data_IF_423733358053
#
_entry.id   IF_423733358053
#
_cell.length_a   1.000
_cell.length_b   1.000
_cell.length_c   1.000
_cell.angle_alpha   90.00
_cell.angle_beta   90.00
_cell.angle_gamma   90.00
#
_symmetry.space_group_name_H-M   'P 1'
#
loop_
_entity.id
_entity.type
_entity.pdbx_description
1 polymer ?
2 non-polymer ?
3 water ?
#
# COMPACT_ATOMS: atom_id res chain seq x y z
N UNK A 1 14.20 6.14 22.29
CA UNK A 1 14.78 6.36 20.95
C UNK A 1 15.70 7.59 20.91
N UNK A 2 16.72 7.56 20.06
CA UNK A 2 17.63 8.71 19.98
C UNK A 2 16.83 9.96 19.60
N UNK A 3 17.24 11.12 20.09
CA UNK A 3 16.55 12.35 19.76
C UNK A 3 16.73 12.70 18.29
N UNK A 4 17.86 12.28 17.71
CA UNK A 4 18.08 12.55 16.31
C UNK A 4 18.85 11.40 15.68
N UNK A 5 18.67 11.25 14.37
CA UNK A 5 19.34 10.20 13.61
C UNK A 5 19.69 10.74 12.23
N UNK A 6 20.84 10.30 11.72
CA UNK A 6 21.29 10.68 10.38
C UNK A 6 22.14 9.50 9.88
N UNK A 7 21.53 8.68 9.02
CA UNK A 7 22.21 7.49 8.49
C UNK A 7 23.40 7.82 7.60
N UNK A 8 23.51 9.09 7.19
CA UNK A 8 24.65 9.50 6.39
C UNK A 8 25.91 9.39 7.26
N UNK A 9 25.76 9.66 8.55
CA UNK A 9 26.88 9.61 9.48
C UNK A 9 27.38 8.17 9.69
N UNK A 10 26.58 7.20 9.28
CA UNK A 10 26.97 5.80 9.43
C UNK A 10 27.43 5.22 8.10
N UNK A 11 27.64 6.09 7.11
CA UNK A 11 28.08 5.64 5.81
C UNK A 11 27.07 4.70 5.14
N UNK A 12 25.78 4.89 5.42
CA UNK A 12 24.75 4.02 4.86
C UNK A 12 23.94 4.65 3.75
N UNK A 13 24.33 5.84 3.31
CA UNK A 13 23.60 6.53 2.25
C UNK A 13 24.51 6.88 1.05
N UNK A 14 24.11 6.46 -0.13
CA UNK A 14 24.90 6.73 -1.32
C UNK A 14 24.67 8.15 -1.81
N UNK A 15 25.46 8.56 -2.79
CA UNK A 15 25.31 9.89 -3.39
C UNK A 15 23.89 10.12 -3.89
N UNK A 16 23.46 11.37 -3.85
CA UNK A 16 22.15 11.75 -4.34
C UNK A 16 22.19 11.56 -5.87
N UNK A 17 21.12 10.99 -6.42
CA UNK A 17 21.00 10.72 -7.84
C UNK A 17 20.07 11.73 -8.53
N UNK A 18 20.15 11.81 -9.85
CA UNK A 18 19.35 12.73 -10.64
C UNK A 18 18.47 11.92 -11.58
N UNK A 19 17.16 11.87 -11.33
CA UNK A 19 16.30 11.04 -12.16
C UNK A 19 15.98 11.61 -13.53
N UNK A 20 16.20 12.91 -13.70
CA UNK A 20 15.92 13.53 -14.98
C UNK A 20 14.44 13.53 -15.33
N UNK A 21 14.13 13.41 -16.60
CA UNK A 21 12.74 13.44 -17.04
C UNK A 21 12.04 12.09 -17.01
N UNK A 22 12.54 11.17 -16.20
CA UNK A 22 11.94 9.86 -16.08
C UNK A 22 11.35 9.78 -14.65
N UNK A 23 10.07 9.43 -14.55
CA UNK A 23 9.42 9.36 -13.25
C UNK A 23 9.80 8.11 -12.49
N UNK A 24 11.09 8.02 -12.14
CA UNK A 24 11.64 6.87 -11.44
C UNK A 24 11.90 7.10 -9.96
N UNK A 25 11.24 8.10 -9.38
CA UNK A 25 11.44 8.38 -7.97
C UNK A 25 11.23 7.10 -7.14
N UNK A 26 10.22 6.31 -7.49
CA UNK A 26 9.92 5.08 -6.75
C UNK A 26 11.09 4.11 -6.76
N UNK A 27 11.78 4.01 -7.90
CA UNK A 27 12.93 3.13 -8.05
C UNK A 27 14.12 3.61 -7.23
N UNK A 28 14.35 4.93 -7.23
CA UNK A 28 15.46 5.48 -6.44
C UNK A 28 15.16 5.33 -4.96
N UNK A 29 13.90 5.51 -4.58
CA UNK A 29 13.54 5.35 -3.16
C UNK A 29 13.84 3.91 -2.74
N UNK A 30 13.35 2.97 -3.53
CA UNK A 30 13.56 1.56 -3.21
C UNK A 30 15.05 1.19 -3.12
N UNK A 31 15.86 1.58 -4.11
CA UNK A 31 17.26 1.20 -4.01
C UNK A 31 17.97 1.87 -2.84
N UNK A 32 17.60 3.11 -2.55
CA UNK A 32 18.23 3.81 -1.43
C UNK A 32 17.99 3.06 -0.13
N UNK A 33 16.77 2.58 0.06
CA UNK A 33 16.44 1.81 1.28
C UNK A 33 17.27 0.53 1.33
N UNK A 34 17.36 -0.19 0.21
CA UNK A 34 18.12 -1.43 0.19
C UNK A 34 19.63 -1.20 0.36
N UNK A 35 20.12 -0.08 -0.18
CA UNK A 35 21.55 0.25 -0.08
C UNK A 35 22.02 0.32 1.39
N UNK A 36 21.17 0.87 2.25
CA UNK A 36 21.50 1.00 3.67
C UNK A 36 21.59 -0.38 4.30
N UNK A 37 20.62 -1.22 3.99
CA UNK A 37 20.59 -2.59 4.50
C UNK A 37 21.79 -3.38 4.01
N UNK A 38 22.14 -3.17 2.75
CA UNK A 38 23.30 -3.86 2.17
C UNK A 38 24.55 -3.44 2.92
N UNK A 39 24.67 -2.14 3.21
CA UNK A 39 25.82 -1.63 3.93
C UNK A 39 25.85 -2.24 5.33
N UNK A 40 24.69 -2.23 5.99
CA UNK A 40 24.58 -2.77 7.34
C UNK A 40 24.96 -4.25 7.39
N UNK A 41 24.62 -4.99 6.35
CA UNK A 41 24.92 -6.42 6.34
C UNK A 41 26.33 -6.80 5.90
N UNK A 42 26.83 -6.15 4.85
CA UNK A 42 28.14 -6.49 4.31
C UNK A 42 29.26 -5.51 4.64
N UNK A 43 28.91 -4.33 5.13
CA UNK A 43 29.95 -3.36 5.43
C UNK A 43 30.32 -2.54 4.22
N UNK A 44 29.71 -2.84 3.07
CA UNK A 44 30.03 -2.11 1.85
C UNK A 44 28.90 -1.20 1.34
N UNK A 45 29.24 0.04 1.00
CA UNK A 45 28.26 0.98 0.47
C UNK A 45 28.31 0.93 -1.05
N UNK A 46 27.20 0.50 -1.65
CA UNK A 46 27.11 0.32 -3.11
C UNK A 46 25.80 0.87 -3.70
N UNK A 47 25.87 1.72 -4.72
CA UNK A 47 24.63 2.22 -5.31
C UNK A 47 24.00 1.06 -6.09
N UNK A 48 22.69 0.88 -5.95
CA UNK A 48 22.03 -0.21 -6.65
C UNK A 48 21.34 0.35 -7.89
N UNK A 49 21.03 -0.52 -8.85
CA UNK A 49 20.44 -0.10 -10.11
C UNK A 49 18.98 0.28 -10.15
N UNK A 50 18.71 1.58 -10.22
CA UNK A 50 17.34 2.05 -10.31
C UNK A 50 16.80 1.66 -11.69
N UNK A 51 17.67 1.64 -12.69
CA UNK A 51 17.25 1.28 -14.04
C UNK A 51 16.74 -0.15 -14.08
N UNK A 52 17.42 -1.02 -13.33
CA UNK A 52 17.05 -2.44 -13.24
C UNK A 52 15.57 -2.50 -12.84
N UNK A 53 15.17 -1.68 -11.88
CA UNK A 53 13.78 -1.68 -11.44
C UNK A 53 12.87 -1.13 -12.51
N UNK A 54 13.27 -0.01 -13.12
CA UNK A 54 12.49 0.62 -14.17
C UNK A 54 12.20 -0.35 -15.32
N UNK A 55 13.24 -1.06 -15.77
CA UNK A 55 13.11 -2.00 -16.91
C UNK A 55 12.51 -3.38 -16.59
N UNK A 56 12.67 -3.84 -15.36
CA UNK A 56 12.24 -5.18 -14.97
C UNK A 56 11.08 -5.35 -14.01
N UNK A 57 10.97 -4.45 -13.03
CA UNK A 57 9.86 -4.52 -12.07
C UNK A 57 8.76 -3.75 -12.76
N UNK A 58 8.09 -4.40 -13.71
CA UNK A 58 7.10 -3.69 -14.49
C UNK A 58 5.63 -4.06 -14.28
N UNK A 59 4.92 -4.38 -15.37
CA UNK A 59 3.49 -4.70 -15.32
C UNK A 59 3.09 -5.68 -14.22
N UNK A 60 3.85 -6.76 -14.10
CA UNK A 60 3.54 -7.78 -13.11
C UNK A 60 3.56 -7.23 -11.69
N UNK A 61 4.26 -6.11 -11.52
CA UNK A 61 4.38 -5.46 -10.23
C UNK A 61 3.56 -4.18 -10.13
N UNK A 62 2.68 -3.98 -11.11
CA UNK A 62 1.83 -2.79 -11.12
C UNK A 62 2.61 -1.50 -11.35
N UNK A 63 3.84 -1.62 -11.84
CA UNK A 63 4.68 -0.45 -12.08
C UNK A 63 4.68 -0.04 -13.55
N UNK A 64 5.02 1.21 -13.80
CA UNK A 64 5.02 1.74 -15.16
C UNK A 64 6.30 2.44 -15.57
N UNK A 65 7.42 1.95 -15.07
CA UNK A 65 8.71 2.52 -15.44
C UNK A 65 8.83 4.01 -15.22
N UNK A 66 9.14 4.74 -16.30
CA UNK A 66 9.29 6.18 -16.22
C UNK A 66 7.97 6.89 -15.97
N UNK A 67 6.88 6.13 -15.90
CA UNK A 67 5.58 6.72 -15.64
C UNK A 67 5.07 6.43 -14.21
N UNK A 68 5.97 5.97 -13.34
CA UNK A 68 5.58 5.73 -11.96
C UNK A 68 5.62 4.29 -11.49
N UNK A 69 5.77 4.12 -10.19
CA UNK A 69 5.84 2.78 -9.62
C UNK A 69 5.66 2.82 -8.12
N UNK A 70 5.91 1.66 -7.48
CA UNK A 70 5.74 1.51 -6.03
C UNK A 70 7.01 0.94 -5.43
N UNK A 71 7.39 1.42 -4.26
CA UNK A 71 8.59 0.91 -3.60
C UNK A 71 8.35 -0.51 -3.11
N UNK A 72 7.18 -0.78 -2.55
CA UNK A 72 6.89 -2.12 -2.05
C UNK A 72 6.94 -3.20 -3.14
N UNK A 73 6.35 -2.92 -4.29
CA UNK A 73 6.35 -3.91 -5.35
C UNK A 73 7.72 -4.07 -5.98
N UNK A 74 8.51 -3.01 -5.92
CA UNK A 74 9.87 -3.07 -6.41
C UNK A 74 10.61 -4.01 -5.49
N UNK A 75 10.39 -3.88 -4.18
CA UNK A 75 11.05 -4.75 -3.21
C UNK A 75 10.66 -6.20 -3.53
N UNK A 76 9.38 -6.45 -3.78
CA UNK A 76 8.96 -7.82 -4.08
C UNK A 76 9.63 -8.35 -5.34
N UNK A 77 9.80 -7.49 -6.35
CA UNK A 77 10.48 -7.90 -7.56
C UNK A 77 11.90 -8.38 -7.23
N UNK A 78 12.59 -7.64 -6.37
CA UNK A 78 13.95 -8.03 -6.01
C UNK A 78 13.95 -9.39 -5.30
N UNK A 79 12.94 -9.61 -4.46
CA UNK A 79 12.80 -10.87 -3.75
C UNK A 79 12.51 -11.99 -4.77
N UNK A 80 11.50 -11.78 -5.62
CA UNK A 80 11.13 -12.78 -6.64
C UNK A 80 12.30 -13.07 -7.60
N UNK A 81 12.99 -12.01 -7.99
CA UNK A 81 14.12 -12.08 -8.90
C UNK A 81 15.39 -12.66 -8.27
N UNK A 82 15.42 -12.72 -6.95
CA UNK A 82 16.59 -13.20 -6.21
C UNK A 82 17.81 -12.27 -6.36
N UNK A 83 17.55 -11.00 -6.72
CA UNK A 83 18.63 -10.05 -6.82
C UNK A 83 18.35 -8.79 -7.59
N UNK A 84 19.28 -7.85 -7.46
CA UNK A 84 19.23 -6.61 -8.19
C UNK A 84 20.68 -6.25 -8.52
N UNK A 85 20.90 -5.76 -9.73
CA UNK A 85 22.25 -5.40 -10.16
C UNK A 85 22.73 -4.06 -9.56
N UNK A 86 24.04 -3.84 -9.61
CA UNK A 86 24.62 -2.59 -9.13
C UNK A 86 24.32 -1.50 -10.17
N UNK A 87 24.32 -0.26 -9.70
CA UNK A 87 24.09 0.86 -10.59
C UNK A 87 25.21 0.88 -11.66
N UNK A 88 26.45 0.63 -11.24
CA UNK A 88 27.56 0.65 -12.18
C UNK A 88 27.41 -0.36 -13.33
N UNK A 89 26.81 -1.51 -13.06
CA UNK A 89 26.67 -2.54 -14.08
C UNK A 89 25.45 -2.33 -14.94
N UNK A 90 24.49 -1.59 -14.42
CA UNK A 90 23.24 -1.39 -15.13
C UNK A 90 22.89 0.07 -14.86
N UNK A 91 23.58 0.98 -15.57
CA UNK A 91 23.40 2.43 -15.40
C UNK A 91 22.04 3.02 -15.73
N UNK A 92 21.75 4.14 -15.08
CA UNK A 92 20.48 4.84 -15.24
C UNK A 92 20.48 5.72 -16.49
N UNK A 93 19.48 5.50 -17.34
CA UNK A 93 19.36 6.21 -18.60
C UNK A 93 18.12 7.09 -18.68
N UNK A 94 17.33 7.12 -17.61
CA UNK A 94 16.13 7.94 -17.58
C UNK A 94 15.20 7.64 -18.77
N UNK A 95 15.12 6.37 -19.11
CA UNK A 95 14.26 5.90 -20.19
C UNK A 95 13.79 4.49 -19.85
N UNK A 96 12.68 4.09 -20.48
CA UNK A 96 12.15 2.75 -20.31
C UNK A 96 12.95 1.90 -21.30
N UNK A 97 13.53 0.80 -20.82
CA UNK A 97 14.32 -0.07 -21.68
C UNK A 97 13.88 -1.50 -21.45
N UNK A 98 14.35 -2.41 -22.32
CA UNK A 98 14.06 -3.82 -22.18
C UNK A 98 14.77 -4.27 -20.91
N UNK A 99 14.23 -5.24 -20.20
CA UNK A 99 14.86 -5.74 -19.00
C UNK A 99 16.21 -6.41 -19.33
N UNK A 100 17.28 -5.96 -18.68
CA UNK A 100 18.60 -6.50 -18.93
C UNK A 100 19.27 -7.03 -17.69
N UNK A 101 18.47 -7.49 -16.71
CA UNK A 101 19.04 -8.05 -15.49
C UNK A 101 19.96 -9.23 -15.77
N UNK A 102 21.10 -9.25 -15.11
CA UNK A 102 22.04 -10.36 -15.26
C UNK A 102 22.59 -10.63 -13.86
N UNK A 103 22.36 -11.83 -13.35
CA UNK A 103 22.82 -12.16 -12.01
C UNK A 103 24.33 -12.08 -11.84
N UNK A 104 25.06 -12.06 -12.94
CA UNK A 104 26.52 -11.95 -12.88
C UNK A 104 26.88 -10.58 -12.29
N UNK A 105 25.94 -9.63 -12.40
CA UNK A 105 26.14 -8.28 -11.88
C UNK A 105 25.33 -7.97 -10.61
N UNK A 106 24.77 -9.00 -9.99
CA UNK A 106 23.97 -8.82 -8.77
C UNK A 106 24.79 -8.17 -7.67
N UNK A 107 24.25 -7.16 -7.00
CA UNK A 107 24.99 -6.53 -5.89
C UNK A 107 24.23 -6.58 -4.57
N UNK A 108 22.98 -7.03 -4.60
CA UNK A 108 22.17 -7.15 -3.39
C UNK A 108 21.01 -8.10 -3.62
N UNK A 109 20.43 -8.57 -2.54
CA UNK A 109 19.25 -9.44 -2.55
C UNK A 109 18.33 -8.82 -1.52
N UNK A 110 17.09 -9.31 -1.47
CA UNK A 110 16.10 -8.85 -0.50
C UNK A 110 15.31 -10.10 -0.07
N UNK A 111 15.04 -10.24 1.22
CA UNK A 111 14.32 -11.40 1.68
C UNK A 111 12.88 -11.08 2.04
N UNK A 112 12.63 -9.81 2.38
CA UNK A 112 11.28 -9.38 2.75
C UNK A 112 11.24 -7.87 2.89
N UNK A 113 10.04 -7.35 3.04
CA UNK A 113 9.85 -5.92 3.24
C UNK A 113 8.68 -5.72 4.22
N UNK A 114 8.66 -4.55 4.86
CA UNK A 114 7.63 -4.25 5.85
C UNK A 114 7.01 -2.91 5.55
N UNK A 115 5.69 -2.85 5.61
CA UNK A 115 4.98 -1.60 5.39
C UNK A 115 4.51 -1.13 6.77
N UNK A 116 4.87 0.09 7.13
CA UNK A 116 4.48 0.64 8.43
C UNK A 116 3.01 1.06 8.46
N UNK A 117 2.40 1.10 9.66
CA UNK A 117 1.00 1.52 9.78
C UNK A 117 0.82 2.96 9.28
N UNK A 118 -0.29 3.18 8.59
CA UNK A 118 -0.58 4.49 8.01
C UNK A 118 -0.54 5.69 8.96
N UNK A 119 0.25 6.70 8.59
CA UNK A 119 0.32 7.94 9.34
C UNK A 119 0.91 7.99 10.73
N UNK A 120 1.46 6.89 11.20
CA UNK A 120 2.05 6.85 12.53
C UNK A 120 3.49 7.36 12.49
N UNK A 121 3.69 8.61 12.86
CA UNK A 121 5.04 9.18 12.84
C UNK A 121 5.96 8.62 13.93
N UNK A 122 5.37 8.14 15.04
CA UNK A 122 6.15 7.57 16.12
C UNK A 122 6.72 6.22 15.68
N UNK A 123 5.92 5.45 14.94
CA UNK A 123 6.35 4.15 14.44
C UNK A 123 7.43 4.37 13.39
N UNK A 124 7.24 5.40 12.57
CA UNK A 124 8.22 5.71 11.54
C UNK A 124 9.56 6.09 12.20
N UNK A 125 9.51 6.84 13.31
CA UNK A 125 10.71 7.27 14.03
C UNK A 125 11.44 6.04 14.56
N UNK A 126 10.66 5.13 15.13
CA UNK A 126 11.22 3.90 15.66
C UNK A 126 11.94 3.08 14.56
N UNK A 127 11.31 3.00 13.39
CA UNK A 127 11.89 2.25 12.27
C UNK A 127 13.17 2.93 11.75
N UNK A 128 13.12 4.24 11.58
CA UNK A 128 14.30 4.95 11.10
C UNK A 128 15.44 4.76 12.12
N UNK A 129 15.14 4.83 13.41
CA UNK A 129 16.19 4.65 14.42
C UNK A 129 16.70 3.23 14.55
N UNK A 130 15.79 2.25 14.54
CA UNK A 130 16.17 0.84 14.74
C UNK A 130 16.41 -0.05 13.54
N UNK A 131 15.87 0.32 12.38
CA UNK A 131 16.05 -0.52 11.20
C UNK A 131 16.90 0.12 10.11
N UNK A 132 16.68 1.39 9.83
CA UNK A 132 17.46 2.09 8.82
C UNK A 132 16.59 3.01 8.00
N UNK A 133 17.10 3.62 6.93
CA UNK A 133 16.30 4.53 6.08
C UNK A 133 15.02 3.86 5.62
N UNK A 134 13.96 4.65 5.53
CA UNK A 134 12.65 4.14 5.15
C UNK A 134 12.09 4.84 3.91
N UNK A 135 11.63 4.04 2.94
CA UNK A 135 11.04 4.56 1.72
C UNK A 135 9.67 5.10 2.09
N UNK A 136 9.31 6.27 1.57
CA UNK A 136 8.02 6.87 1.85
C UNK A 136 7.54 7.64 0.65
N UNK A 137 6.27 8.00 0.69
CA UNK A 137 5.72 8.83 -0.39
C UNK A 137 5.35 10.17 0.23
N UNK A 138 5.58 11.28 -0.49
CA UNK A 138 5.18 12.57 0.02
C UNK A 138 4.43 13.33 -1.04
N UNK A 139 3.67 14.32 -0.61
CA UNK A 139 2.95 15.17 -1.53
C UNK A 139 3.99 16.24 -1.92
N UNK A 140 4.59 16.08 -3.09
CA UNK A 140 5.60 17.01 -3.57
C UNK A 140 5.12 17.87 -4.74
N UNK A 141 3.82 18.02 -4.90
CA UNK A 141 3.35 18.81 -6.04
C UNK A 141 3.20 20.31 -5.83
N UNK A 142 3.44 20.81 -4.62
CA UNK A 142 3.27 22.25 -4.41
C UNK A 142 4.48 23.03 -4.82
N UNK A 143 4.27 24.19 -5.48
CA UNK A 143 5.40 25.02 -5.93
C UNK A 143 6.51 25.22 -4.91
N UNK A 144 6.15 25.35 -3.63
CA UNK A 144 7.15 25.56 -2.59
C UNK A 144 8.14 24.39 -2.48
N UNK A 145 7.69 23.19 -2.78
CA UNK A 145 8.57 22.04 -2.68
C UNK A 145 9.80 22.17 -3.61
N UNK A 146 9.55 22.54 -4.87
CA UNK A 146 10.62 22.69 -5.86
C UNK A 146 11.65 23.76 -5.52
N UNK A 147 11.19 24.78 -4.80
CA UNK A 147 12.00 25.93 -4.41
C UNK A 147 12.63 25.85 -3.04
N UNK A 148 12.47 24.72 -2.35
CA UNK A 148 13.03 24.56 -1.02
C UNK A 148 14.54 24.69 -1.03
N UNK A 149 15.07 25.47 -0.09
CA UNK A 149 16.51 25.69 -0.01
C UNK A 149 17.07 25.40 1.37
N UNK A 150 16.32 25.70 2.42
CA UNK A 150 16.85 25.44 3.76
C UNK A 150 15.79 25.46 4.84
N UNK A 151 16.22 25.25 6.08
CA UNK A 151 15.29 25.25 7.20
C UNK A 151 14.46 23.99 7.19
N UNK A 152 13.27 24.07 7.77
CA UNK A 152 12.39 22.91 7.81
C UNK A 152 11.15 23.22 7.00
N UNK A 153 10.92 22.40 5.96
CA UNK A 153 9.80 22.56 5.06
C UNK A 153 8.42 22.36 5.69
N UNK A 154 7.61 23.40 5.64
CA UNK A 154 6.26 23.32 6.16
C UNK A 154 5.38 24.07 5.18
N UNK A 155 4.45 23.36 4.55
CA UNK A 155 3.58 23.95 3.55
C UNK A 155 2.12 23.76 3.93
N UNK A 156 1.45 24.85 4.34
CA UNK A 156 0.02 24.74 4.71
C UNK A 156 -0.84 24.08 3.64
N UNK A 157 -0.48 24.24 2.37
CA UNK A 157 -1.29 23.66 1.30
C UNK A 157 -1.01 22.18 1.07
N UNK A 158 -0.10 21.60 1.87
CA UNK A 158 0.24 20.19 1.70
C UNK A 158 -0.90 19.27 2.06
N UNK A 159 -0.95 18.11 1.41
CA UNK A 159 -2.00 17.13 1.68
C UNK A 159 -1.39 15.75 1.96
N UNK A 160 -2.27 14.80 2.26
CA UNK A 160 -1.83 13.43 2.48
C UNK A 160 -2.08 12.61 1.20
N UNK A 161 -2.21 13.32 0.09
CA UNK A 161 -2.37 12.67 -1.22
C UNK A 161 -0.96 12.68 -1.78
N UNK A 162 -0.23 11.60 -1.55
CA UNK A 162 1.17 11.56 -1.95
C UNK A 162 1.39 11.14 -3.38
N UNK A 163 2.44 11.69 -3.98
CA UNK A 163 2.75 11.39 -5.38
C UNK A 163 4.21 11.17 -5.65
N UNK A 164 5.06 11.42 -4.64
CA UNK A 164 6.51 11.36 -4.85
C UNK A 164 7.26 10.42 -3.90
N UNK A 165 7.95 9.45 -4.46
CA UNK A 165 8.68 8.48 -3.65
C UNK A 165 10.07 8.99 -3.28
N UNK A 166 10.36 9.02 -1.98
CA UNK A 166 11.65 9.52 -1.50
C UNK A 166 12.11 8.64 -0.36
N UNK A 167 13.21 9.04 0.28
CA UNK A 167 13.78 8.23 1.35
C UNK A 167 14.10 8.98 2.61
N UNK A 168 13.56 8.52 3.74
CA UNK A 168 13.84 9.14 5.01
C UNK A 168 15.12 8.52 5.55
N UNK A 169 16.16 9.32 5.70
CA UNK A 169 17.44 8.81 6.17
C UNK A 169 17.78 9.33 7.57
N UNK A 170 16.80 9.97 8.20
CA UNK A 170 17.05 10.49 9.52
C UNK A 170 15.96 11.41 10.02
N UNK A 171 16.19 12.00 11.18
CA UNK A 171 15.21 12.91 11.77
C UNK A 171 15.92 13.70 12.87
N UNK A 172 15.28 14.75 13.36
CA UNK A 172 15.91 15.56 14.38
C UNK A 172 15.12 16.81 14.64
N UNK A 173 15.82 17.83 15.13
CA UNK A 173 15.21 19.11 15.50
C UNK A 173 16.15 20.26 15.08
N UNK A 174 15.61 21.25 14.38
CA UNK A 174 16.41 22.39 13.95
C UNK A 174 15.70 23.67 14.39
N UNK A 175 16.33 24.41 15.29
CA UNK A 175 15.76 25.65 15.79
C UNK A 175 14.32 25.54 16.27
N UNK A 176 14.07 24.51 17.06
CA UNK A 176 12.74 24.32 17.61
C UNK A 176 11.73 23.63 16.71
N UNK A 177 12.15 23.22 15.52
CA UNK A 177 11.25 22.54 14.57
C UNK A 177 11.71 21.10 14.30
N UNK A 178 10.87 20.13 14.64
CA UNK A 178 11.22 18.73 14.40
C UNK A 178 11.09 18.46 12.91
N UNK A 179 11.97 17.62 12.39
CA UNK A 179 11.95 17.33 10.97
C UNK A 179 12.36 15.89 10.65
N UNK A 180 12.07 15.49 9.42
CA UNK A 180 12.43 14.20 8.86
C UNK A 180 13.48 14.60 7.82
N UNK A 181 14.62 13.91 7.79
CA UNK A 181 15.67 14.18 6.81
C UNK A 181 15.36 13.32 5.62
N UNK A 182 15.03 13.95 4.49
CA UNK A 182 14.62 13.26 3.28
C UNK A 182 15.58 13.37 2.11
N UNK A 183 15.95 12.22 1.54
CA UNK A 183 16.82 12.17 0.37
C UNK A 183 15.94 12.13 -0.88
N UNK A 184 16.08 13.13 -1.75
CA UNK A 184 15.29 13.19 -3.00
C UNK A 184 16.16 12.64 -4.14
N UNK A 185 15.60 12.57 -5.34
CA UNK A 185 16.37 12.06 -6.47
C UNK A 185 16.30 13.06 -7.63
N UNK A 186 16.45 14.34 -7.30
CA UNK A 186 16.45 15.41 -8.30
C UNK A 186 17.85 16.03 -8.33
N UNK A 187 18.83 15.22 -7.97
CA UNK A 187 20.21 15.69 -8.00
C UNK A 187 20.62 16.57 -6.84
N UNK A 188 21.91 16.90 -6.78
CA UNK A 188 22.42 17.76 -5.70
C UNK A 188 21.97 19.24 -5.78
N UNK A 189 21.47 19.68 -6.92
CA UNK A 189 21.03 21.09 -7.02
C UNK A 189 19.75 21.34 -6.24
N UNK A 190 18.99 20.28 -5.99
CA UNK A 190 17.74 20.43 -5.27
C UNK A 190 17.96 20.55 -3.76
N UNK A 191 17.22 21.48 -3.14
CA UNK A 191 17.29 21.66 -1.71
C UNK A 191 18.68 21.76 -1.09
N UNK A 192 18.91 21.00 -0.01
CA UNK A 192 20.20 21.01 0.67
C UNK A 192 21.04 19.87 0.13
N UNK A 193 21.73 20.11 -0.98
CA UNK A 193 22.57 19.10 -1.64
C UNK A 193 21.79 17.80 -1.93
N UNK A 194 20.53 17.97 -2.35
CA UNK A 194 19.70 16.84 -2.71
C UNK A 194 18.72 16.38 -1.65
N UNK A 195 18.85 16.97 -0.46
CA UNK A 195 17.99 16.63 0.68
C UNK A 195 16.99 17.72 1.03
N UNK A 196 15.93 17.33 1.74
CA UNK A 196 14.95 18.29 2.22
C UNK A 196 14.54 17.89 3.65
N UNK A 197 14.51 18.85 4.55
CA UNK A 197 14.08 18.57 5.93
C UNK A 197 12.60 18.90 5.91
N UNK A 198 11.77 17.89 6.18
CA UNK A 198 10.32 18.08 6.15
C UNK A 198 9.72 18.01 7.55
N UNK A 199 8.75 18.86 7.82
CA UNK A 199 8.14 18.92 9.16
C UNK A 199 7.70 17.57 9.69
N UNK A 200 8.10 17.30 10.94
CA UNK A 200 7.80 16.06 11.65
C UNK A 200 6.89 16.33 12.85
N UNK A 201 5.96 15.41 13.10
CA UNK A 201 5.01 15.53 14.20
C UNK A 201 4.12 16.75 14.00
N UNK A 202 3.80 17.03 12.74
CA UNK A 202 2.91 18.15 12.41
C UNK A 202 1.73 17.57 11.64
N UNK A 203 1.05 16.59 12.23
CA UNK A 203 -0.10 15.98 11.60
C UNK A 203 0.20 15.26 10.30
N UNK A 204 1.26 14.44 10.28
CA UNK A 204 1.61 13.69 9.07
C UNK A 204 1.68 14.63 7.88
N UNK A 205 2.49 15.68 8.03
CA UNK A 205 2.66 16.70 7.00
C UNK A 205 3.10 16.16 5.65
N UNK A 206 2.35 16.52 4.60
CA UNK A 206 2.61 16.12 3.22
C UNK A 206 2.53 14.59 3.08
N UNK A 207 1.91 13.94 4.06
CA UNK A 207 1.76 12.49 4.02
C UNK A 207 3.03 11.69 4.17
N UNK A 208 4.06 12.30 4.73
CA UNK A 208 5.33 11.62 4.88
C UNK A 208 5.26 10.25 5.60
N UNK A 209 4.36 10.09 6.56
CA UNK A 209 4.25 8.79 7.23
C UNK A 209 3.05 7.96 6.74
N UNK A 210 2.45 8.40 5.63
CA UNK A 210 1.29 7.69 5.06
C UNK A 210 1.63 6.28 4.56
N UNK A 211 2.63 6.18 3.71
CA UNK A 211 3.01 4.87 3.16
C UNK A 211 4.51 4.53 3.26
N UNK A 212 5.00 4.26 4.48
CA UNK A 212 6.40 3.91 4.71
C UNK A 212 6.65 2.41 4.61
N UNK A 213 7.83 2.05 4.10
CA UNK A 213 8.22 0.64 4.00
C UNK A 213 9.74 0.54 3.97
N UNK A 214 10.27 -0.61 4.36
CA UNK A 214 11.72 -0.81 4.33
C UNK A 214 11.98 -2.29 4.06
N UNK A 215 13.03 -2.59 3.30
CA UNK A 215 13.36 -3.98 2.97
C UNK A 215 14.34 -4.53 3.99
N UNK A 216 14.56 -5.84 3.94
CA UNK A 216 15.53 -6.45 4.83
C UNK A 216 16.22 -7.55 4.02
N UNK A 217 17.45 -7.86 4.42
CA UNK A 217 18.24 -8.87 3.72
C UNK A 217 18.46 -10.07 4.64
N UNK B 1 -3.13 -26.71 4.70
CA UNK B 1 -4.33 -25.85 4.42
C UNK B 1 -5.52 -26.57 3.79
N UNK B 2 -6.74 -26.24 4.21
CA UNK B 2 -7.92 -26.89 3.62
C UNK B 2 -7.93 -26.61 2.12
N UNK B 3 -8.48 -27.52 1.32
CA UNK B 3 -8.54 -27.32 -0.14
C UNK B 3 -9.54 -26.25 -0.50
N UNK B 4 -10.56 -26.05 0.34
CA UNK B 4 -11.59 -25.06 0.08
C UNK B 4 -12.03 -24.44 1.41
N UNK B 5 -12.40 -23.17 1.36
CA UNK B 5 -12.86 -22.43 2.53
C UNK B 5 -13.99 -21.49 2.08
N UNK B 6 -15.02 -21.32 2.91
CA UNK B 6 -16.11 -20.39 2.57
C UNK B 6 -16.58 -19.83 3.90
N UNK B 7 -16.16 -18.60 4.22
CA UNK B 7 -16.53 -17.96 5.47
C UNK B 7 -18.02 -17.72 5.63
N UNK B 8 -18.79 -17.76 4.55
CA UNK B 8 -20.25 -17.59 4.72
C UNK B 8 -20.78 -18.79 5.53
N UNK B 9 -20.15 -19.94 5.35
CA UNK B 9 -20.56 -21.15 6.08
C UNK B 9 -20.30 -20.98 7.58
N UNK B 10 -19.36 -20.11 7.93
CA UNK B 10 -19.01 -19.89 9.32
C UNK B 10 -19.76 -18.74 9.97
N UNK B 11 -20.74 -18.18 9.25
CA UNK B 11 -21.55 -17.09 9.78
C UNK B 11 -20.80 -15.80 9.95
N UNK B 12 -19.73 -15.62 9.17
CA UNK B 12 -18.91 -14.41 9.28
C UNK B 12 -19.05 -13.41 8.14
N UNK B 13 -20.06 -13.57 7.31
CA UNK B 13 -20.25 -12.64 6.18
C UNK B 13 -21.67 -12.09 6.11
N UNK B 14 -21.79 -10.78 6.06
CA UNK B 14 -23.11 -10.14 6.01
C UNK B 14 -23.72 -10.16 4.61
N UNK B 15 -24.95 -9.68 4.50
CA UNK B 15 -25.61 -9.64 3.21
C UNK B 15 -24.81 -8.74 2.23
N UNK B 16 -24.97 -9.00 0.95
CA UNK B 16 -24.29 -8.20 -0.06
C UNK B 16 -24.89 -6.81 -0.11
N UNK B 17 -24.03 -5.78 -0.16
CA UNK B 17 -24.49 -4.39 -0.21
C UNK B 17 -24.43 -3.87 -1.64
N UNK B 18 -25.14 -2.76 -1.88
CA UNK B 18 -25.22 -2.11 -3.19
C UNK B 18 -24.66 -0.68 -3.08
N UNK B 19 -23.47 -0.45 -3.64
CA UNK B 19 -22.83 0.87 -3.51
C UNK B 19 -23.48 1.95 -4.37
N UNK B 20 -24.22 1.53 -5.38
CA UNK B 20 -24.90 2.48 -6.25
C UNK B 20 -23.90 3.32 -7.04
N UNK B 21 -24.21 4.60 -7.26
CA UNK B 21 -23.34 5.46 -8.05
C UNK B 21 -22.18 6.08 -7.26
N UNK B 22 -21.96 5.60 -6.04
CA UNK B 22 -20.86 6.10 -5.22
C UNK B 22 -19.73 5.07 -5.23
N UNK B 23 -18.52 5.51 -5.59
CA UNK B 23 -17.37 4.61 -5.67
C UNK B 23 -16.85 4.24 -4.28
N UNK B 24 -17.65 3.49 -3.54
CA UNK B 24 -17.28 3.13 -2.17
C UNK B 24 -16.85 1.68 -2.01
N UNK B 25 -16.45 1.04 -3.11
CA UNK B 25 -16.03 -0.37 -3.05
C UNK B 25 -15.01 -0.60 -1.94
N UNK B 26 -14.12 0.39 -1.79
CA UNK B 26 -13.06 0.36 -0.79
C UNK B 26 -13.62 0.34 0.63
N UNK B 27 -14.67 1.11 0.87
CA UNK B 27 -15.27 1.14 2.20
C UNK B 27 -15.99 -0.18 2.51
N UNK B 28 -16.76 -0.68 1.55
CA UNK B 28 -17.46 -1.94 1.73
C UNK B 28 -16.46 -3.11 1.96
N UNK B 29 -15.38 -3.12 1.20
CA UNK B 29 -14.36 -4.16 1.35
C UNK B 29 -13.82 -4.11 2.78
N UNK B 30 -13.51 -2.91 3.27
CA UNK B 30 -12.98 -2.77 4.61
C UNK B 30 -13.95 -3.20 5.72
N UNK B 31 -15.20 -2.75 5.64
CA UNK B 31 -16.18 -3.13 6.67
C UNK B 31 -16.42 -4.64 6.59
N UNK B 32 -16.43 -5.17 5.37
CA UNK B 32 -16.62 -6.61 5.22
C UNK B 32 -15.57 -7.42 5.99
N UNK B 33 -14.31 -7.02 5.85
CA UNK B 33 -13.24 -7.75 6.55
C UNK B 33 -13.39 -7.62 8.06
N UNK B 34 -13.71 -6.42 8.54
CA UNK B 34 -13.85 -6.23 9.97
C UNK B 34 -15.10 -6.92 10.53
N UNK B 35 -16.14 -7.01 9.73
CA UNK B 35 -17.37 -7.69 10.13
C UNK B 35 -17.06 -9.14 10.55
N UNK B 36 -16.20 -9.82 9.79
CA UNK B 36 -15.84 -11.19 10.13
C UNK B 36 -15.08 -11.23 11.44
N UNK B 37 -14.13 -10.31 11.61
CA UNK B 37 -13.35 -10.31 12.84
C UNK B 37 -14.26 -10.01 14.03
N UNK B 38 -15.23 -9.13 13.84
CA UNK B 38 -16.16 -8.79 14.90
C UNK B 38 -16.95 -10.04 15.32
N UNK B 39 -17.46 -10.78 14.34
CA UNK B 39 -18.22 -12.01 14.61
C UNK B 39 -17.31 -13.01 15.37
N UNK B 40 -16.08 -13.18 14.88
CA UNK B 40 -15.13 -14.10 15.52
C UNK B 40 -14.83 -13.70 16.97
N UNK B 41 -14.84 -12.40 17.25
CA UNK B 41 -14.57 -11.91 18.59
C UNK B 41 -15.80 -11.90 19.50
N UNK B 42 -16.94 -11.47 18.98
CA UNK B 42 -18.14 -11.37 19.82
C UNK B 42 -19.26 -12.39 19.62
N UNK B 43 -19.23 -13.12 18.52
CA UNK B 43 -20.29 -14.08 18.25
C UNK B 43 -21.44 -13.44 17.52
N UNK B 44 -21.35 -12.14 17.27
CA UNK B 44 -22.41 -11.43 16.56
C UNK B 44 -22.02 -10.97 15.17
N UNK B 45 -22.94 -11.13 14.24
CA UNK B 45 -22.73 -10.72 12.85
C UNK B 45 -23.51 -9.43 12.65
N UNK B 46 -22.81 -8.32 12.46
CA UNK B 46 -23.51 -7.06 12.26
C UNK B 46 -22.81 -6.25 11.17
N UNK B 47 -23.60 -5.72 10.24
CA UNK B 47 -23.05 -4.94 9.16
C UNK B 47 -22.51 -3.67 9.77
N UNK B 48 -21.33 -3.27 9.33
CA UNK B 48 -20.69 -2.06 9.81
C UNK B 48 -20.90 -0.93 8.80
N UNK B 49 -20.77 0.31 9.26
CA UNK B 49 -21.06 1.45 8.42
C UNK B 49 -20.05 1.87 7.35
N UNK B 50 -20.29 1.49 6.10
CA UNK B 50 -19.43 1.89 5.01
C UNK B 50 -19.54 3.43 4.85
N UNK B 51 -20.72 3.98 5.13
CA UNK B 51 -20.95 5.43 5.04
C UNK B 51 -20.02 6.19 6.00
N UNK B 52 -19.86 5.65 7.19
CA UNK B 52 -18.98 6.19 8.23
C UNK B 52 -17.56 6.37 7.63
N UNK B 53 -17.11 5.38 6.85
CA UNK B 53 -15.78 5.44 6.25
C UNK B 53 -15.74 6.47 5.13
N UNK B 54 -16.73 6.44 4.26
CA UNK B 54 -16.82 7.37 3.14
C UNK B 54 -16.80 8.81 3.66
N UNK B 55 -17.57 9.08 4.71
CA UNK B 55 -17.66 10.45 5.27
C UNK B 55 -16.53 10.88 6.21
N UNK B 56 -15.92 9.94 6.90
CA UNK B 56 -14.89 10.27 7.90
C UNK B 56 -13.45 9.86 7.63
N UNK B 57 -13.25 8.77 6.90
CA UNK B 57 -11.89 8.35 6.56
C UNK B 57 -11.65 9.07 5.25
N UNK B 58 -11.40 10.37 5.34
CA UNK B 58 -11.23 11.17 4.15
C UNK B 58 -9.80 11.66 3.86
N UNK B 59 -9.65 12.96 3.57
CA UNK B 59 -8.35 13.55 3.22
C UNK B 59 -7.18 13.08 4.06
N UNK B 60 -7.32 13.09 5.37
CA UNK B 60 -6.24 12.68 6.27
C UNK B 60 -5.78 11.26 6.00
N UNK B 61 -6.65 10.47 5.37
CA UNK B 61 -6.34 9.07 5.06
C UNK B 61 -6.10 8.82 3.58
N UNK B 62 -5.93 9.89 2.81
CA UNK B 62 -5.69 9.75 1.38
C UNK B 62 -6.90 9.25 0.61
N UNK B 63 -8.07 9.28 1.25
CA UNK B 63 -9.28 8.80 0.58
C UNK B 63 -10.09 9.95 0.01
N UNK B 64 -10.92 9.63 -0.97
CA UNK B 64 -11.74 10.62 -1.66
C UNK B 64 -13.23 10.27 -1.67
N UNK B 65 -13.69 9.64 -0.60
CA UNK B 65 -15.10 9.27 -0.50
C UNK B 65 -15.64 8.50 -1.69
N UNK B 66 -16.69 9.03 -2.32
CA UNK B 66 -17.29 8.37 -3.49
C UNK B 66 -16.39 8.37 -4.72
N UNK B 67 -15.24 9.01 -4.64
CA UNK B 67 -14.28 8.98 -5.74
C UNK B 67 -13.18 7.93 -5.48
N UNK B 68 -13.29 7.17 -4.40
CA UNK B 68 -12.29 6.13 -4.17
C UNK B 68 -11.50 6.21 -2.88
N UNK B 69 -10.94 5.08 -2.46
CA UNK B 69 -10.16 5.08 -1.23
C UNK B 69 -9.38 3.80 -1.04
N UNK B 70 -8.77 3.64 0.15
CA UNK B 70 -7.96 2.48 0.49
C UNK B 70 -8.48 1.72 1.70
N UNK B 71 -8.47 0.40 1.61
CA UNK B 71 -8.91 -0.42 2.73
C UNK B 71 -7.95 -0.27 3.93
N UNK B 72 -6.66 -0.26 3.65
CA UNK B 72 -5.66 -0.13 4.72
C UNK B 72 -5.84 1.19 5.51
N UNK B 73 -6.00 2.30 4.79
CA UNK B 73 -6.18 3.60 5.47
C UNK B 73 -7.55 3.66 6.14
N UNK B 74 -8.53 2.95 5.58
CA UNK B 74 -9.85 2.86 6.22
C UNK B 74 -9.63 2.17 7.58
N UNK B 75 -8.85 1.07 7.59
CA UNK B 75 -8.60 0.36 8.86
C UNK B 75 -7.90 1.31 9.83
N UNK B 76 -6.92 2.06 9.34
CA UNK B 76 -6.21 2.97 10.25
C UNK B 76 -7.13 4.01 10.84
N UNK B 77 -8.07 4.53 10.06
CA UNK B 77 -9.03 5.52 10.58
C UNK B 77 -9.81 4.88 11.73
N UNK B 78 -10.25 3.64 11.54
CA UNK B 78 -11.02 2.98 12.59
C UNK B 78 -10.20 2.85 13.86
N UNK B 79 -8.91 2.53 13.70
CA UNK B 79 -7.99 2.42 14.85
C UNK B 79 -7.84 3.79 15.53
N UNK B 80 -7.45 4.80 14.77
CA UNK B 80 -7.25 6.15 15.32
C UNK B 80 -8.53 6.70 15.97
N UNK B 81 -9.65 6.45 15.31
CA UNK B 81 -10.97 6.91 15.74
C UNK B 81 -11.48 6.16 16.95
N UNK B 82 -10.89 4.99 17.20
CA UNK B 82 -11.27 4.14 18.31
C UNK B 82 -12.67 3.60 18.12
N UNK B 83 -13.06 3.41 16.86
CA UNK B 83 -14.36 2.85 16.58
C UNK B 83 -14.97 3.14 15.23
N UNK B 84 -15.98 2.34 14.88
CA UNK B 84 -16.73 2.52 13.66
C UNK B 84 -18.18 2.19 14.07
N UNK B 85 -19.13 2.97 13.56
CA UNK B 85 -20.53 2.78 13.89
C UNK B 85 -21.15 1.63 13.10
N UNK B 86 -22.29 1.15 13.57
CA UNK B 86 -23.00 0.06 12.91
C UNK B 86 -23.64 0.66 11.65
N UNK B 87 -23.90 -0.18 10.65
CA UNK B 87 -24.55 0.29 9.42
C UNK B 87 -25.99 0.73 9.78
N UNK B 88 -26.59 0.04 10.75
CA UNK B 88 -27.97 0.36 11.16
C UNK B 88 -28.08 1.80 11.67
N UNK B 89 -27.09 2.22 12.44
CA UNK B 89 -27.05 3.55 13.04
C UNK B 89 -26.56 4.66 12.11
N UNK B 90 -25.78 4.28 11.11
CA UNK B 90 -25.19 5.25 10.18
C UNK B 90 -25.32 4.58 8.80
N UNK B 91 -26.56 4.57 8.25
CA UNK B 91 -26.87 3.97 6.95
C UNK B 91 -26.17 4.54 5.73
N UNK B 92 -26.09 3.70 4.69
CA UNK B 92 -25.41 4.09 3.46
C UNK B 92 -26.33 4.91 2.58
N UNK B 93 -25.83 6.06 2.14
CA UNK B 93 -26.60 6.95 1.30
C UNK B 93 -26.05 7.08 -0.12
N UNK B 94 -24.95 6.40 -0.41
CA UNK B 94 -24.34 6.46 -1.74
C UNK B 94 -23.97 7.87 -2.17
N UNK B 95 -23.46 8.66 -1.23
CA UNK B 95 -23.00 10.02 -1.53
C UNK B 95 -22.05 10.47 -0.42
N UNK B 96 -21.25 11.49 -0.71
CA UNK B 96 -20.32 12.03 0.27
C UNK B 96 -21.10 12.91 1.23
N UNK B 97 -20.85 12.76 2.53
CA UNK B 97 -21.52 13.59 3.52
C UNK B 97 -20.50 14.04 4.56
N UNK B 98 -20.88 15.02 5.36
CA UNK B 98 -20.02 15.49 6.43
C UNK B 98 -19.92 14.31 7.41
N UNK B 99 -18.79 14.15 8.08
CA UNK B 99 -18.61 13.07 9.02
C UNK B 99 -19.62 13.14 10.17
N UNK B 100 -20.37 12.06 10.38
CA UNK B 100 -21.38 12.04 11.43
C UNK B 100 -21.11 10.95 12.46
N UNK B 101 -19.85 10.54 12.58
CA UNK B 101 -19.52 9.51 13.54
C UNK B 101 -19.87 9.93 14.94
N UNK B 102 -20.42 8.97 15.71
CA UNK B 102 -20.76 9.19 17.09
C UNK B 102 -20.40 7.89 17.83
N UNK B 103 -19.56 8.02 18.86
CA UNK B 103 -19.16 6.86 19.64
C UNK B 103 -20.37 6.15 20.28
N UNK B 104 -21.49 6.86 20.46
CA UNK B 104 -22.66 6.18 21.04
C UNK B 104 -23.22 5.10 20.12
N UNK B 105 -22.83 5.12 18.84
CA UNK B 105 -23.31 4.10 17.90
C UNK B 105 -22.18 3.13 17.48
N UNK B 106 -21.07 3.15 18.23
CA UNK B 106 -19.96 2.26 17.91
C UNK B 106 -20.38 0.79 17.91
N UNK B 107 -19.96 0.03 16.90
CA UNK B 107 -20.30 -1.40 16.84
C UNK B 107 -19.02 -2.25 16.73
N UNK B 108 -17.88 -1.62 16.50
CA UNK B 108 -16.62 -2.35 16.42
C UNK B 108 -15.44 -1.43 16.60
N UNK B 109 -14.30 -2.01 16.96
CA UNK B 109 -13.05 -1.27 17.11
C UNK B 109 -12.08 -2.06 16.21
N UNK B 110 -10.84 -1.57 16.09
CA UNK B 110 -9.82 -2.26 15.30
C UNK B 110 -8.50 -1.93 16.02
N UNK B 111 -7.63 -2.91 16.21
CA UNK B 111 -6.39 -2.63 16.90
C UNK B 111 -5.21 -2.57 15.92
N UNK B 112 -5.34 -3.23 14.77
CA UNK B 112 -4.26 -3.21 13.81
C UNK B 112 -4.70 -3.87 12.52
N UNK B 113 -3.87 -3.76 11.49
CA UNK B 113 -4.15 -4.43 10.22
C UNK B 113 -2.85 -4.95 9.66
N UNK B 114 -2.94 -5.88 8.73
CA UNK B 114 -1.78 -6.51 8.15
C UNK B 114 -1.86 -6.53 6.64
N UNK B 115 -0.79 -6.13 5.98
CA UNK B 115 -0.74 -6.12 4.52
C UNK B 115 0.12 -7.31 4.10
N UNK B 116 -0.45 -8.20 3.29
CA UNK B 116 0.26 -9.39 2.81
C UNK B 116 1.26 -9.01 1.72
N UNK B 117 2.34 -9.81 1.58
CA UNK B 117 3.39 -9.58 0.57
C UNK B 117 2.79 -9.57 -0.83
N UNK B 118 3.29 -8.67 -1.67
CA UNK B 118 2.78 -8.52 -3.01
C UNK B 118 2.80 -9.72 -3.92
N UNK B 119 1.62 -10.03 -4.45
CA UNK B 119 1.45 -11.10 -5.41
C UNK B 119 1.56 -12.52 -4.91
N UNK B 120 1.60 -12.73 -3.61
CA UNK B 120 1.74 -14.10 -3.12
C UNK B 120 0.40 -14.76 -2.88
N UNK B 121 -0.04 -15.58 -3.83
CA UNK B 121 -1.34 -16.24 -3.71
C UNK B 121 -1.33 -17.32 -2.64
N UNK B 122 -0.15 -17.90 -2.38
CA UNK B 122 -0.05 -18.93 -1.35
C UNK B 122 -0.22 -18.29 0.04
N UNK B 123 0.35 -17.10 0.21
CA UNK B 123 0.23 -16.40 1.47
C UNK B 123 -1.21 -15.92 1.66
N UNK B 124 -1.84 -15.53 0.55
CA UNK B 124 -3.23 -15.08 0.61
C UNK B 124 -4.11 -16.27 1.01
N UNK B 125 -3.81 -17.45 0.47
CA UNK B 125 -4.60 -18.64 0.79
C UNK B 125 -4.50 -18.94 2.29
N UNK B 126 -3.30 -18.86 2.84
CA UNK B 126 -3.11 -19.15 4.25
C UNK B 126 -3.87 -18.16 5.15
N UNK B 127 -3.85 -16.90 4.77
CA UNK B 127 -4.55 -15.88 5.54
C UNK B 127 -6.08 -16.08 5.50
N UNK B 128 -6.62 -16.42 4.33
CA UNK B 128 -8.07 -16.63 4.22
C UNK B 128 -8.45 -17.87 5.03
N UNK B 129 -7.60 -18.89 5.04
CA UNK B 129 -7.89 -20.10 5.80
C UNK B 129 -7.78 -19.91 7.31
N UNK B 130 -6.74 -19.22 7.75
CA UNK B 130 -6.45 -19.06 9.18
C UNK B 130 -6.86 -17.77 9.90
N UNK B 131 -6.98 -16.67 9.15
CA UNK B 131 -7.32 -15.40 9.77
C UNK B 131 -8.76 -14.96 9.53
N UNK B 132 -9.18 -14.96 8.27
CA UNK B 132 -10.55 -14.57 7.95
C UNK B 132 -10.60 -13.95 6.56
N UNK B 133 -11.77 -13.40 6.17
CA UNK B 133 -11.84 -12.78 4.84
C UNK B 133 -10.77 -11.69 4.72
N UNK B 134 -10.22 -11.52 3.52
CA UNK B 134 -9.15 -10.56 3.31
C UNK B 134 -9.55 -9.51 2.26
N UNK B 135 -9.30 -8.24 2.57
CA UNK B 135 -9.60 -7.16 1.63
C UNK B 135 -8.53 -7.18 0.54
N UNK B 136 -8.94 -7.01 -0.71
CA UNK B 136 -8.03 -6.99 -1.84
C UNK B 136 -8.51 -6.04 -2.94
N UNK B 137 -7.59 -5.68 -3.84
CA UNK B 137 -7.91 -4.84 -4.97
C UNK B 137 -7.77 -5.70 -6.23
N UNK B 138 -8.68 -5.51 -7.20
CA UNK B 138 -8.58 -6.25 -8.44
C UNK B 138 -8.74 -5.32 -9.63
N UNK B 139 -8.29 -5.79 -10.79
CA UNK B 139 -8.44 -5.04 -12.03
C UNK B 139 -9.84 -5.41 -12.52
N UNK B 140 -10.77 -4.46 -12.37
CA UNK B 140 -12.15 -4.65 -12.78
C UNK B 140 -12.44 -3.73 -13.96
N UNK B 141 -11.40 -3.37 -14.70
CA UNK B 141 -11.59 -2.47 -15.82
C UNK B 141 -11.81 -3.12 -17.17
N UNK B 142 -12.45 -4.29 -17.17
CA UNK B 142 -12.74 -4.99 -18.42
C UNK B 142 -14.21 -5.31 -18.45
N UNK B 143 -14.83 -5.21 -19.64
CA UNK B 143 -16.27 -5.50 -19.74
C UNK B 143 -16.69 -6.84 -19.19
N UNK B 144 -15.86 -7.86 -19.39
CA UNK B 144 -16.17 -9.21 -18.91
C UNK B 144 -16.47 -9.23 -17.39
N UNK B 145 -15.82 -8.35 -16.64
CA UNK B 145 -16.03 -8.27 -15.20
C UNK B 145 -17.46 -7.77 -14.94
N UNK B 146 -17.85 -6.71 -15.63
CA UNK B 146 -19.21 -6.15 -15.50
C UNK B 146 -20.27 -7.14 -15.98
N UNK B 147 -19.93 -7.93 -17.00
CA UNK B 147 -20.87 -8.90 -17.57
C UNK B 147 -20.86 -10.29 -16.94
N UNK B 148 -19.95 -10.51 -16.00
CA UNK B 148 -19.82 -11.80 -15.34
C UNK B 148 -21.16 -12.29 -14.77
N UNK B 149 -21.46 -13.57 -14.99
CA UNK B 149 -22.71 -14.16 -14.48
C UNK B 149 -22.44 -15.35 -13.57
N UNK B 150 -21.53 -16.23 -13.99
CA UNK B 150 -21.27 -17.42 -13.17
C UNK B 150 -20.01 -18.15 -13.59
N UNK B 151 -19.57 -19.08 -12.74
CA UNK B 151 -18.38 -19.87 -13.02
C UNK B 151 -17.09 -19.21 -12.55
N UNK B 152 -15.95 -19.70 -13.02
CA UNK B 152 -14.68 -19.13 -12.62
C UNK B 152 -14.26 -18.10 -13.66
N UNK B 153 -14.17 -16.85 -13.21
CA UNK B 153 -13.83 -15.73 -14.07
C UNK B 153 -12.36 -15.69 -14.42
N UNK B 154 -12.10 -15.66 -15.72
CA UNK B 154 -10.75 -15.58 -16.23
C UNK B 154 -10.78 -14.62 -17.43
N UNK B 155 -9.98 -13.56 -17.33
CA UNK B 155 -9.91 -12.53 -18.36
C UNK B 155 -8.49 -12.41 -18.90
N UNK B 156 -8.27 -12.90 -20.14
CA UNK B 156 -6.95 -12.86 -20.78
C UNK B 156 -6.29 -11.50 -20.75
N UNK B 157 -7.08 -10.44 -20.87
CA UNK B 157 -6.53 -9.09 -20.88
C UNK B 157 -6.44 -8.46 -19.48
N UNK B 158 -6.66 -9.25 -18.43
CA UNK B 158 -6.58 -8.68 -17.08
C UNK B 158 -5.14 -8.30 -16.75
N UNK B 159 -4.97 -7.32 -15.87
CA UNK B 159 -3.64 -6.86 -15.47
C UNK B 159 -3.47 -6.80 -13.94
N UNK B 160 -2.28 -6.42 -13.51
CA UNK B 160 -1.99 -6.27 -12.08
C UNK B 160 -2.20 -4.82 -11.65
N UNK B 161 -2.79 -4.02 -12.53
CA UNK B 161 -3.11 -2.63 -12.21
C UNK B 161 -4.54 -2.70 -11.68
N UNK B 162 -4.67 -2.78 -10.37
CA UNK B 162 -5.97 -2.91 -9.70
C UNK B 162 -6.64 -1.55 -9.41
N UNK B 163 -7.96 -1.55 -9.37
CA UNK B 163 -8.71 -0.32 -9.14
C UNK B 163 -10.00 -0.53 -8.38
N UNK B 164 -10.31 -1.77 -8.05
CA UNK B 164 -11.59 -2.09 -7.41
C UNK B 164 -11.44 -2.90 -6.12
N UNK B 165 -11.86 -2.31 -5.00
CA UNK B 165 -11.73 -3.00 -3.72
C UNK B 165 -12.84 -4.02 -3.51
N UNK B 166 -12.49 -5.23 -3.10
CA UNK B 166 -13.48 -6.28 -2.86
C UNK B 166 -13.06 -7.13 -1.66
N UNK B 167 -13.78 -8.22 -1.40
CA UNK B 167 -13.46 -9.05 -0.25
C UNK B 167 -13.39 -10.54 -0.56
N UNK B 168 -12.23 -11.14 -0.33
CA UNK B 168 -12.08 -12.57 -0.57
C UNK B 168 -12.63 -13.25 0.66
N UNK B 169 -13.74 -13.96 0.52
CA UNK B 169 -14.34 -14.65 1.66
C UNK B 169 -14.17 -16.15 1.58
N UNK B 170 -13.31 -16.61 0.69
CA UNK B 170 -13.09 -18.04 0.59
C UNK B 170 -12.33 -18.44 -0.65
N UNK B 171 -12.17 -19.74 -0.86
CA UNK B 171 -11.50 -20.21 -2.05
C UNK B 171 -11.88 -21.66 -2.29
N UNK B 172 -11.63 -22.13 -3.49
CA UNK B 172 -11.98 -23.50 -3.80
C UNK B 172 -11.63 -23.80 -5.25
N UNK B 173 -12.38 -24.74 -5.82
CA UNK B 173 -12.18 -25.13 -7.19
C UNK B 173 -13.49 -25.65 -7.76
N UNK B 174 -13.73 -25.32 -9.03
CA UNK B 174 -14.94 -25.74 -9.69
C UNK B 174 -14.48 -26.77 -10.69
N UNK B 175 -14.55 -28.03 -10.29
CA UNK B 175 -14.11 -29.14 -11.12
C UNK B 175 -12.69 -28.90 -11.62
N UNK B 176 -11.77 -28.67 -10.68
CA UNK B 176 -10.38 -28.44 -11.04
C UNK B 176 -9.98 -26.98 -11.22
N UNK B 177 -10.89 -26.14 -11.68
CA UNK B 177 -10.57 -24.73 -11.88
C UNK B 177 -10.57 -23.98 -10.55
N UNK B 178 -9.38 -23.69 -10.04
CA UNK B 178 -9.24 -23.00 -8.76
C UNK B 178 -9.72 -21.55 -8.82
N UNK B 179 -10.32 -21.10 -7.72
CA UNK B 179 -10.83 -19.74 -7.69
C UNK B 179 -10.77 -19.13 -6.30
N UNK B 180 -10.92 -17.82 -6.26
CA UNK B 180 -10.98 -17.06 -5.02
C UNK B 180 -12.49 -16.69 -4.94
N UNK B 181 -13.12 -16.85 -3.78
CA UNK B 181 -14.55 -16.53 -3.67
C UNK B 181 -14.59 -15.07 -3.23
N UNK B 182 -15.06 -14.19 -4.11
CA UNK B 182 -15.06 -12.75 -3.87
C UNK B 182 -16.43 -12.11 -3.67
N UNK B 183 -16.59 -11.40 -2.55
CA UNK B 183 -17.81 -10.64 -2.25
C UNK B 183 -17.61 -9.25 -2.86
N UNK B 184 -18.54 -8.81 -3.73
CA UNK B 184 -18.44 -7.48 -4.34
C UNK B 184 -19.46 -6.58 -3.64
N UNK B 185 -19.54 -5.33 -4.05
CA UNK B 185 -20.51 -4.43 -3.44
C UNK B 185 -21.37 -3.76 -4.52
N UNK B 186 -21.70 -4.56 -5.55
CA UNK B 186 -22.53 -4.12 -6.66
C UNK B 186 -23.96 -4.69 -6.55
N UNK B 187 -24.38 -5.02 -5.34
CA UNK B 187 -25.73 -5.55 -5.16
C UNK B 187 -25.88 -7.05 -5.40
N UNK B 188 -27.03 -7.61 -5.02
CA UNK B 188 -27.23 -9.05 -5.18
C UNK B 188 -27.57 -9.54 -6.57
N UNK B 189 -27.63 -8.63 -7.54
CA UNK B 189 -27.94 -9.04 -8.89
C UNK B 189 -26.67 -9.24 -9.70
N UNK B 190 -25.55 -8.73 -9.20
CA UNK B 190 -24.27 -8.91 -9.90
C UNK B 190 -23.73 -10.32 -9.73
N UNK B 191 -23.31 -10.92 -10.85
CA UNK B 191 -22.71 -12.25 -10.85
C UNK B 191 -23.49 -13.32 -10.12
N UNK B 192 -22.80 -14.05 -9.24
CA UNK B 192 -23.43 -15.11 -8.48
C UNK B 192 -24.06 -14.53 -7.22
N UNK B 193 -25.16 -13.82 -7.45
CA UNK B 193 -25.91 -13.17 -6.41
C UNK B 193 -25.04 -12.31 -5.50
N UNK B 194 -24.20 -11.49 -6.15
CA UNK B 194 -23.34 -10.55 -5.44
C UNK B 194 -21.90 -10.99 -5.34
N UNK B 195 -21.62 -12.23 -5.71
CA UNK B 195 -20.28 -12.78 -5.63
C UNK B 195 -19.72 -13.09 -7.02
N UNK B 196 -18.41 -13.19 -7.10
CA UNK B 196 -17.72 -13.55 -8.32
C UNK B 196 -16.55 -14.46 -7.96
N UNK B 197 -16.45 -15.62 -8.59
CA UNK B 197 -15.35 -16.52 -8.31
C UNK B 197 -14.28 -16.20 -9.34
N UNK B 198 -13.12 -15.75 -8.85
CA UNK B 198 -12.00 -15.34 -9.71
C UNK B 198 -10.86 -16.34 -9.75
N UNK B 199 -10.29 -16.52 -10.94
CA UNK B 199 -9.21 -17.47 -11.15
C UNK B 199 -8.10 -17.35 -10.13
N UNK B 200 -7.79 -18.49 -9.51
CA UNK B 200 -6.77 -18.56 -8.47
C UNK B 200 -5.56 -19.35 -8.98
N UNK B 201 -4.37 -18.95 -8.53
CA UNK B 201 -3.13 -19.58 -8.94
C UNK B 201 -2.98 -19.52 -10.46
N UNK B 202 -3.35 -18.37 -11.01
CA UNK B 202 -3.26 -18.10 -12.43
C UNK B 202 -2.38 -16.86 -12.61
N UNK B 203 -1.19 -16.88 -12.02
CA UNK B 203 -0.29 -15.77 -12.15
C UNK B 203 -0.85 -14.47 -11.60
N UNK B 204 -1.45 -14.51 -10.41
CA UNK B 204 -2.01 -13.31 -9.79
C UNK B 204 -2.98 -12.64 -10.76
N UNK B 205 -3.95 -13.43 -11.21
CA UNK B 205 -4.94 -12.99 -12.16
C UNK B 205 -5.68 -11.73 -11.70
N UNK B 206 -5.68 -10.69 -12.54
CA UNK B 206 -6.34 -9.41 -12.23
C UNK B 206 -5.79 -8.74 -10.99
N UNK B 207 -4.57 -9.13 -10.59
CA UNK B 207 -3.93 -8.55 -9.42
C UNK B 207 -4.61 -8.87 -8.10
N UNK B 208 -5.34 -9.97 -8.05
CA UNK B 208 -6.05 -10.27 -6.80
C UNK B 208 -5.18 -10.37 -5.55
N UNK B 209 -3.95 -10.88 -5.67
CA UNK B 209 -3.07 -10.96 -4.51
C UNK B 209 -2.07 -9.79 -4.48
N UNK B 210 -2.33 -8.77 -5.29
CA UNK B 210 -1.39 -7.65 -5.35
C UNK B 210 -1.37 -6.85 -4.04
N UNK B 211 -2.54 -6.47 -3.53
CA UNK B 211 -2.59 -5.67 -2.32
C UNK B 211 -3.62 -6.16 -1.28
N UNK B 212 -3.37 -7.33 -0.67
CA UNK B 212 -4.30 -7.87 0.32
C UNK B 212 -4.02 -7.34 1.72
N UNK B 213 -5.08 -7.15 2.50
CA UNK B 213 -4.92 -6.70 3.86
C UNK B 213 -6.09 -7.19 4.71
N UNK B 214 -5.84 -7.35 6.01
CA UNK B 214 -6.90 -7.75 6.92
C UNK B 214 -6.64 -7.11 8.28
N UNK B 215 -7.73 -6.73 8.98
CA UNK B 215 -7.71 -6.09 10.28
C UNK B 215 -7.86 -7.12 11.38
N UNK B 216 -7.57 -6.69 12.60
CA UNK B 216 -7.77 -7.56 13.76
C UNK B 216 -8.33 -6.70 14.88
N UNK B 217 -9.00 -7.36 15.81
CA UNK B 217 -9.60 -6.68 16.96
C UNK B 217 -8.94 -7.20 18.23
#
# INVERSE_FOLDING_TARGET
LPDSVDWREKGCVTEVKYQGSCGACWAFSAVGALEAQLKLKTGKLVSLSAQNLVDCSTEKYGNKGCNGGFMTTAFQYIIDNKGIDSDASYPYKAMDQKCQYDSKYRAATCSKYTELPYGREDVLKEAVANKGPVSVGVDARHPSFFLYRSGVYYEPSCTQNVNHGVLVVGYGDLNGKEYWLVKNSWGHNFGEEGYIRMARNKGNHCGIASFPSYPEIHHHHH
LPDSVDWREKGCVTEVKYQGSCGACWAFSAVGALEAQLKLKTGKLVSLSAQNLVDCSTEKYGNKGCNGGFMTTAFQYIIDNKGIDSDASYPYKAMDQKCQYDSKYRAATCSKYTELPYGREDVLKEAVANKGPVSVGVDARHPSFFLYRSGVYYEPSCTQNVNHGVLVVGYGDLNGKEYWLVKNSWGHNFGEEGYIRMARNKGNHCGIASFPSYPEIHHHHH
#
